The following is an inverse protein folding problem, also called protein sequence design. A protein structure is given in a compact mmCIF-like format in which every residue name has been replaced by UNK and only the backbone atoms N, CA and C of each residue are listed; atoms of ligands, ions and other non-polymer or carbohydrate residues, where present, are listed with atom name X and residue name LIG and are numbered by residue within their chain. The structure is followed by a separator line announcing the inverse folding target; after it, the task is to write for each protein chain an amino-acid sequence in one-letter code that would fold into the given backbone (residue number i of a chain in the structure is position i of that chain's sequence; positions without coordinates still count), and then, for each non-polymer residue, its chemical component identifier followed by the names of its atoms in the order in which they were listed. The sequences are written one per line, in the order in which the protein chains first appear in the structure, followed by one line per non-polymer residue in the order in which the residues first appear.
data_IF_595151748101
#
_entry.id   IF_595151748101
#
_cell.length_a   1.000
_cell.length_b   1.000
_cell.length_c   1.000
_cell.angle_alpha   90.00
_cell.angle_beta   90.00
_cell.angle_gamma   90.00
#
_symmetry.space_group_name_H-M   'P 1'
#
loop_
_entity.id
_entity.type
_entity.pdbx_description
1 polymer ?
#
# COMPACT_ATOMS: atom_id res chain seq x y z
N UNK A 1 -8.64 3.31 -23.63
CA UNK A 1 -7.93 2.61 -22.88
C UNK A 1 -7.62 3.77 -22.07
N UNK A 2 -8.05 3.38 -20.72
CA UNK A 2 -8.12 4.14 -19.14
C UNK A 2 -6.98 3.73 -18.51
N UNK A 3 -6.30 4.27 -17.38
CA UNK A 3 -5.08 3.94 -16.56
C UNK A 3 -4.19 4.75 -16.46
N UNK A 4 -3.12 4.52 -15.67
CA UNK A 4 -1.39 5.12 -15.50
C UNK A 4 -0.64 4.02 -15.97
N UNK A 5 0.30 4.40 -17.42
CA UNK A 5 1.32 3.22 -17.81
C UNK A 5 0.96 3.08 -18.73
N UNK A 6 1.73 1.60 -19.21
CA UNK A 6 1.44 0.79 -20.44
C UNK A 6 0.29 0.40 -20.45
N UNK A 7 -0.29 -0.35 -21.77
CA UNK A 7 -1.62 -0.95 -21.50
C UNK A 7 -0.67 -2.23 -21.90
N UNK A 8 -1.10 -3.41 -20.85
CA UNK A 8 -0.21 -5.14 -21.10
C UNK A 8 -1.20 -5.40 -22.31
N UNK A 9 -0.72 -6.28 -23.36
CA UNK A 9 -0.87 -7.01 -24.52
C UNK A 9 0.05 -8.26 -24.67
N UNK A 10 -1.00 -9.20 -25.05
CA UNK A 10 -0.57 -10.62 -24.85
C UNK A 10 -0.48 -11.74 -23.55
N UNK A 11 -0.29 -12.73 -23.90
CA UNK A 11 -0.30 -14.01 -22.54
C UNK A 11 0.83 -13.43 -21.68
N UNK A 12 2.49 -13.27 -21.72
CA UNK A 12 3.27 -12.81 -21.23
C UNK A 12 3.22 -11.63 -20.43
N UNK A 13 2.82 -10.12 -21.49
CA UNK A 13 2.85 -9.21 -20.80
C UNK A 13 1.51 -9.21 -19.54
N UNK A 14 0.43 -9.73 -19.90
CA UNK A 14 -0.94 -9.69 -18.49
C UNK A 14 -0.23 -10.43 -17.70
N UNK A 15 0.55 -11.54 -18.31
CA UNK A 15 1.07 -12.62 -16.71
C UNK A 15 2.24 -12.01 -15.92
N UNK A 16 2.72 -10.72 -16.86
CA UNK A 16 3.88 -9.88 -16.01
C UNK A 16 3.10 -8.78 -14.55
N UNK A 17 2.15 -8.62 -15.73
CA UNK A 17 1.15 -7.27 -14.71
C UNK A 17 0.87 -7.97 -13.41
N UNK A 18 0.22 -9.28 -13.81
CA UNK A 18 -0.70 -9.72 -12.62
C UNK A 18 0.39 -10.19 -11.76
N UNK A 19 1.50 -10.70 -11.89
CA UNK A 19 2.57 -11.02 -10.82
C UNK A 19 3.18 -9.96 -10.27
N UNK A 20 3.43 -8.75 -10.99
CA UNK A 20 3.94 -7.34 -10.38
C UNK A 20 2.90 -6.88 -9.39
N UNK A 21 1.84 -7.00 -9.29
CA UNK A 21 0.46 -6.40 -8.72
C UNK A 21 0.42 -7.59 -7.21
N UNK A 22 0.67 -8.86 -7.98
CA UNK A 22 0.63 -9.84 -6.40
C UNK A 22 1.71 -9.76 -5.64
N UNK A 23 3.10 -9.58 -6.07
CA UNK A 23 4.55 -9.35 -5.09
C UNK A 23 3.75 -7.86 -4.72
N UNK A 24 3.09 -6.74 -4.66
CA UNK A 24 3.09 -5.47 -4.38
C UNK A 24 1.85 -5.66 -2.70
N UNK A 25 1.43 -6.42 -3.19
CA UNK A 25 0.44 -6.64 -2.51
C UNK A 25 0.92 -7.75 -1.92
N UNK A 26 1.50 -8.76 -1.80
CA UNK A 26 1.79 -9.65 -0.68
C UNK A 26 2.79 -8.98 -0.09
N UNK A 27 4.24 -8.14 -0.49
CA UNK A 27 5.29 -8.00 -0.06
C UNK A 27 4.60 -7.35 1.12
N UNK A 28 3.68 -5.85 1.22
CA UNK A 28 2.78 -5.03 2.02
C UNK A 28 1.88 -5.62 2.82
N UNK A 29 1.37 -6.85 2.81
CA UNK A 29 0.98 -7.44 3.27
C UNK A 29 1.56 -8.57 4.53
N UNK A 30 3.04 -8.95 4.04
CA UNK A 30 3.69 -9.29 5.02
C UNK A 30 4.04 -8.51 5.97
N UNK A 31 4.51 -7.36 5.49
CA UNK A 31 5.44 -6.34 6.30
C UNK A 31 4.08 -5.69 7.49
N UNK A 32 2.96 -5.47 7.03
CA UNK A 32 2.22 -4.44 7.29
C UNK A 32 1.57 -5.55 8.82
N UNK A 33 1.30 -6.98 8.66
CA UNK A 33 0.93 -7.60 8.86
C UNK A 33 2.52 -7.98 10.26
N UNK A 34 3.23 -8.12 10.30
CA UNK A 34 4.32 -8.62 11.36
C UNK A 34 4.91 -7.33 12.00
N UNK A 35 4.64 -6.11 11.66
CA UNK A 35 4.13 -4.79 12.48
C UNK A 35 3.29 -5.04 13.28
N UNK A 36 2.44 -4.92 12.80
CA UNK A 36 0.49 -5.02 13.53
C UNK A 36 0.42 -6.36 14.59
N UNK A 37 1.16 -7.37 14.41
CA UNK A 37 0.98 -8.57 15.05
C UNK A 37 2.01 -8.88 15.81
N UNK A 38 3.23 -7.67 16.79
CA UNK A 38 4.14 -7.36 17.53
C UNK A 38 3.46 -6.26 18.31
N UNK A 39 2.01 -5.70 18.00
CA UNK A 39 1.93 -4.21 18.46
C UNK A 39 2.44 -2.62 18.18
N UNK A 40 3.09 -3.11 17.02
CA UNK A 40 3.80 -1.85 16.27
C UNK A 40 3.35 -0.49 15.98
N UNK A 41 3.60 0.35 15.44
CA UNK A 41 3.00 1.46 15.10
C UNK A 41 2.52 1.68 13.61
N UNK A 42 1.37 2.62 13.29
CA UNK A 42 1.30 2.65 11.83
C UNK A 42 2.01 3.38 10.60
N UNK A 43 2.85 4.24 12.09
CA UNK A 43 4.08 4.51 11.07
C UNK A 43 5.12 3.97 11.14
N UNK A 44 5.40 2.66 11.60
CA UNK A 44 6.61 1.67 11.95
C UNK A 44 6.54 1.23 10.54
N UNK A 45 5.14 0.84 10.51
CA UNK A 45 4.13 -0.07 9.33
C UNK A 45 4.60 0.42 7.92
N UNK A 46 3.97 1.72 7.54
CA UNK A 46 4.30 2.50 6.59
C UNK A 46 5.82 2.66 6.05
N UNK A 47 7.08 3.28 7.35
CA UNK A 47 8.13 3.23 6.74
C UNK A 47 8.97 2.01 6.51
N UNK A 48 8.79 0.83 6.59
CA UNK A 48 9.15 -0.49 6.71
C UNK A 48 8.35 -0.82 5.39
N UNK A 49 7.36 -0.65 4.63
CA UNK A 49 6.97 -1.01 3.53
C UNK A 49 7.50 -0.03 2.52
N UNK A 50 7.99 1.53 2.86
CA UNK A 50 7.80 2.16 2.03
C UNK A 50 9.69 1.62 1.31
N UNK A 51 10.28 1.84 2.25
CA UNK A 51 11.87 0.81 2.27
C UNK A 51 12.08 -0.22 1.53
N UNK A 52 11.11 -0.96 1.84
CA UNK A 52 10.94 -2.71 1.22
C UNK A 52 10.41 -2.38 -0.07
N UNK A 53 9.56 -1.67 -0.43
CA UNK A 53 8.60 -1.50 -1.77
C UNK A 53 9.51 -0.70 -2.93
N UNK A 54 10.08 0.59 -2.59
CA UNK A 54 10.43 1.80 -3.28
C UNK A 54 11.62 1.08 -4.39
N UNK A 55 12.60 -0.02 -4.10
CA UNK A 55 13.36 -0.18 -4.78
C UNK A 55 13.08 -0.93 -5.72
N UNK A 56 11.94 -1.89 -6.32
CA UNK A 56 11.09 -2.26 -6.86
C UNK A 56 9.93 -1.31 -7.34
N UNK A 57 8.63 -0.98 -6.66
CA UNK A 57 7.75 -0.21 -7.06
C UNK A 57 8.32 1.27 -7.23
N UNK A 58 9.16 1.86 -6.69
CA UNK A 58 8.73 3.30 -6.39
C UNK A 58 9.12 4.13 -7.63
N UNK A 59 8.99 3.60 -9.10
CA UNK A 59 8.97 4.15 -10.49
C UNK A 59 7.81 3.96 -11.35
N UNK A 60 6.41 3.54 -10.56
CA UNK A 60 5.11 3.49 -10.67
C UNK A 60 4.53 4.53 -11.13
N UNK A 61 3.59 4.94 -11.44
CA UNK A 61 2.82 5.83 -11.35
C UNK A 61 2.17 5.99 -9.90
N UNK A 62 2.07 7.11 -9.00
CA UNK A 62 1.18 7.57 -8.21
C UNK A 62 2.03 6.50 -6.68
N UNK A 63 2.83 5.92 -6.75
CA UNK A 63 3.79 5.15 -5.50
C UNK A 63 3.46 5.72 -4.79
N UNK A 64 4.13 6.81 -4.51
CA UNK A 64 4.60 8.04 -3.09
C UNK A 64 2.55 7.93 -2.64
N UNK A 65 2.12 8.75 -3.92
CA UNK A 65 1.20 9.09 -3.30
C UNK A 65 -0.52 8.34 -2.25
N UNK A 66 -0.12 6.85 -3.75
CA UNK A 66 -1.00 5.61 -2.94
C UNK A 66 -0.15 4.92 -1.58
N UNK A 67 0.48 4.92 -0.92
CA UNK A 67 1.52 3.87 -0.31
C UNK A 67 0.62 4.10 0.82
N UNK A 68 0.59 5.43 1.51
CA UNK A 68 -0.29 5.95 2.76
C UNK A 68 -1.06 5.50 2.92
N UNK A 69 -2.65 5.06 2.00
CA UNK A 69 -3.67 4.75 1.81
C UNK A 69 -3.62 3.21 1.20
N UNK A 70 -3.09 3.18 1.09
CA UNK A 70 -2.81 1.13 0.71
C UNK A 70 -2.22 0.67 2.39
N UNK A 71 -1.17 0.98 2.58
CA UNK A 71 -0.41 0.69 4.54
C UNK A 71 -2.18 0.86 5.33
N UNK A 72 -2.62 2.31 5.39
CA UNK A 72 -3.94 2.43 6.35
C UNK A 72 -4.85 1.85 6.15
N UNK A 73 -5.24 1.11 5.02
CA UNK A 73 -6.32 0.88 4.86
C UNK A 73 -6.19 -0.86 5.15
N UNK A 74 -5.31 -1.68 4.92
CA UNK A 74 -4.49 -2.77 5.30
C UNK A 74 -4.42 -2.96 7.00
N UNK A 75 -3.95 -1.90 7.64
CA UNK A 75 -4.04 -1.56 9.29
C UNK A 75 -5.33 -1.76 9.85
N UNK A 76 -6.19 -0.86 9.19
CA UNK A 76 -7.60 -1.05 9.49
C UNK A 76 -8.49 -2.70 9.43
N UNK A 77 -7.98 -3.29 8.44
CA UNK A 77 -8.67 -4.74 7.85
C UNK A 77 -7.85 -5.72 8.98
N UNK A 78 -6.59 -5.19 9.86
CA UNK A 78 -5.77 -6.01 10.34
C UNK A 78 -6.49 -5.84 12.17
N UNK A 79 -7.35 -4.43 12.27
CA UNK A 79 -7.43 -4.02 13.14
C UNK A 79 -9.14 -4.38 12.98
N UNK A 80 -9.56 -5.34 12.57
CA UNK A 80 -10.85 -5.58 12.17
C UNK A 80 -11.85 -5.49 11.69
N UNK A 81 -11.46 -4.07 11.02
CA UNK A 81 -12.86 -2.85 10.59
C UNK A 81 -12.54 -3.61 8.87
N UNK A 82 -13.97 -4.29 8.86
CA UNK A 82 -14.24 -5.09 7.09
C UNK A 82 -14.48 -3.94 6.15
N UNK A 83 -15.35 -2.92 6.56
CA UNK A 83 -15.95 -2.07 5.94
C UNK A 83 -15.20 -0.89 5.84
N UNK A 84 -14.62 -0.92 4.46
CA UNK A 84 -13.61 0.40 4.71
C UNK A 84 -14.16 1.94 4.95
N UNK A 85 -13.62 2.65 5.98
CA UNK A 85 -13.79 4.15 6.65
C UNK A 85 -13.50 4.98 5.11
N UNK A 86 -14.90 5.91 5.43
CA UNK A 86 -15.44 7.24 4.13
C UNK A 86 -13.63 7.82 4.60
N UNK A 87 -13.21 8.23 3.28
CA UNK A 87 -11.56 9.09 3.50
C UNK A 87 -12.20 10.58 3.58
N UNK A 88 -12.99 10.99 4.42
CA UNK A 88 -12.83 12.32 4.74
C UNK A 88 -11.83 13.17 4.54
N UNK A 89 -11.64 14.25 4.83
CA UNK A 89 -10.79 15.25 4.68
C UNK A 89 -9.82 15.61 6.45
N UNK A 90 -10.95 15.50 7.10
CA UNK A 90 -10.09 15.38 8.72
C UNK A 90 -9.72 13.47 8.60
N UNK A 91 -9.97 12.40 8.37
CA UNK A 91 -9.27 11.69 8.59
C UNK A 91 -8.06 11.72 7.68
N UNK A 92 -7.86 12.33 6.35
CA UNK A 92 -6.40 12.43 5.75
C UNK A 92 -5.94 13.08 6.72
N UNK A 93 -5.70 13.81 7.13
CA UNK A 93 -5.05 14.56 8.45
C UNK A 93 -4.77 14.07 9.82
N UNK A 94 -5.55 13.11 10.20
CA UNK A 94 -5.64 12.48 11.05
C UNK A 94 -4.28 11.18 10.93
N UNK A 95 -4.56 10.43 9.18
CA UNK A 95 -4.07 9.67 9.39
C UNK A 95 -2.06 10.66 8.99
N UNK A 96 -1.84 11.58 8.35
CA UNK A 96 -0.81 11.96 8.08
C UNK A 96 0.24 12.51 9.57
N UNK A 97 -0.79 12.82 10.28
CA UNK A 97 -0.22 13.15 11.50
C UNK A 97 0.22 12.19 12.34
N UNK A 98 -0.35 10.69 12.12
CA UNK A 98 0.61 10.13 12.57
C UNK A 98 1.82 9.23 11.65
N UNK A 99 1.89 9.52 10.40
CA UNK A 99 2.96 9.35 9.76
C UNK A 99 3.95 9.79 9.63
N UNK A 100 4.16 11.65 10.15
CA UNK A 100 4.75 12.55 10.71
C UNK A 100 5.71 13.03 12.06
N UNK A 101 6.21 13.34 12.37
CA UNK A 101 7.30 13.56 13.71
C UNK A 101 6.87 14.50 14.27
#
# INVERSE_FOLDING_TARGET
VGGRGAVARGREAVDAAIEQTRGFLLDMIQIVSEVHGRKGSLKEAFEKTYAHLYPKFGQWPIFEHCLPFDVQRLWDELDGIDWGRIWTAERDQEVWDQLQD
#
